data_IF_125849006121
#
_entry.id   IF_125849006121
#
_cell.length_a   1.000
_cell.length_b   1.000
_cell.length_c   1.000
_cell.angle_alpha   90.00
_cell.angle_beta   90.00
_cell.angle_gamma   90.00
#
_symmetry.space_group_name_H-M   'P 1'
#
loop_
_entity.id
_entity.type
_entity.pdbx_description
1 polymer ?
#
# COMPACT_ATOMS: atom_id res chain seq x y z
N UNK A 1 7.22 -18.03 -13.70
CA UNK A 1 8.02 -17.31 -12.58
C UNK A 1 7.11 -18.00 -11.49
N UNK A 2 8.23 -18.60 -10.37
CA UNK A 2 7.83 -18.91 -9.14
C UNK A 2 7.34 -18.27 -8.12
N UNK A 3 6.18 -18.21 -7.81
CA UNK A 3 5.81 -17.15 -6.89
C UNK A 3 6.43 -17.71 -5.35
N UNK A 4 7.58 -17.58 -5.09
CA UNK A 4 8.04 -17.66 -4.24
C UNK A 4 7.71 -17.86 -2.49
N UNK A 5 6.82 -18.49 -2.10
CA UNK A 5 6.34 -18.28 -0.95
C UNK A 5 7.27 -17.32 0.40
N UNK A 6 6.05 -16.73 0.85
CA UNK A 6 7.35 -15.68 1.23
C UNK A 6 8.44 -16.43 3.05
N UNK A 7 7.21 -17.49 3.65
CA UNK A 7 7.83 -18.46 5.01
C UNK A 7 8.98 -19.31 3.97
N UNK A 8 8.63 -19.61 2.74
CA UNK A 8 10.24 -20.41 2.56
C UNK A 8 11.16 -19.83 2.15
N UNK A 9 11.04 -18.56 1.27
CA UNK A 9 12.50 -17.55 1.30
C UNK A 9 12.87 -16.95 2.90
N UNK A 10 12.12 -17.04 4.06
CA UNK A 10 12.60 -16.39 5.35
C UNK A 10 12.81 -17.52 5.71
N UNK A 11 13.30 -18.76 5.71
CA UNK A 11 13.89 -20.10 5.58
C UNK A 11 14.90 -19.68 5.18
N UNK A 12 14.84 -20.72 3.94
CA UNK A 12 16.29 -20.50 3.06
C UNK A 12 17.09 -19.00 2.99
N UNK A 13 16.80 -18.29 3.14
CA UNK A 13 17.59 -17.01 2.61
C UNK A 13 18.36 -16.69 4.46
N UNK A 14 17.85 -17.33 5.48
CA UNK A 14 18.37 -16.99 7.04
C UNK A 14 18.83 -18.08 7.11
N UNK A 15 18.98 -19.73 6.50
CA UNK A 15 19.50 -20.64 6.62
C UNK A 15 18.95 -21.23 7.80
N UNK A 16 17.83 -20.89 8.01
CA UNK A 16 17.20 -21.59 9.39
C UNK A 16 16.29 -23.15 9.21
N UNK A 17 16.23 -23.68 10.56
CA UNK A 17 16.10 -25.07 10.60
C UNK A 17 14.28 -25.17 10.48
N UNK A 18 14.06 -25.70 9.77
CA UNK A 18 12.01 -26.01 10.15
C UNK A 18 11.91 -25.82 11.29
N UNK A 19 12.67 -26.50 12.47
CA UNK A 19 11.89 -26.91 14.00
C UNK A 19 11.79 -25.74 14.52
N UNK A 20 12.67 -24.87 14.17
CA UNK A 20 12.77 -23.27 14.97
C UNK A 20 11.67 -22.30 14.71
N UNK A 21 11.28 -22.17 13.45
CA UNK A 21 10.19 -21.66 12.50
C UNK A 21 8.94 -22.36 13.62
N UNK A 22 8.98 -23.47 13.34
CA UNK A 22 7.58 -24.17 14.03
C UNK A 22 7.62 -23.62 15.69
N UNK A 23 9.09 -23.83 16.40
CA UNK A 23 8.80 -23.30 17.85
C UNK A 23 8.08 -21.79 18.29
N UNK A 24 8.36 -20.74 17.22
CA UNK A 24 7.99 -19.92 17.41
C UNK A 24 6.57 -19.82 17.19
N UNK A 25 6.15 -20.21 15.86
CA UNK A 25 4.90 -20.56 15.17
C UNK A 25 3.65 -21.50 16.96
N UNK A 26 4.51 -22.05 17.45
CA UNK A 26 3.46 -22.89 18.58
C UNK A 26 3.36 -21.89 20.16
N UNK A 27 4.41 -21.07 19.96
CA UNK A 27 4.00 -19.87 21.21
C UNK A 27 2.46 -19.53 20.58
N UNK A 28 1.64 -18.79 19.61
CA UNK A 28 0.58 -18.50 19.19
C UNK A 28 -0.28 -20.02 18.99
N UNK A 29 0.16 -20.62 18.06
CA UNK A 29 -0.70 -22.07 17.66
C UNK A 29 0.05 -23.25 17.95
N UNK A 30 -0.24 -23.88 19.09
CA UNK A 30 0.72 -24.50 20.02
C UNK A 30 0.54 -26.15 19.31
N UNK A 31 -0.65 -26.46 17.97
CA UNK A 31 -1.03 -27.89 17.95
C UNK A 31 -0.33 -27.27 15.74
N UNK A 32 0.74 -25.89 15.43
CA UNK A 32 1.58 -26.12 14.40
C UNK A 32 2.53 -27.15 14.80
N UNK A 33 2.56 -28.05 14.06
CA UNK A 33 3.54 -28.77 13.47
C UNK A 33 4.54 -28.56 12.11
N UNK A 34 5.75 -29.23 11.86
CA UNK A 34 6.65 -29.79 10.97
C UNK A 34 5.53 -30.15 9.66
N UNK A 35 4.49 -31.03 9.75
CA UNK A 35 4.02 -31.36 8.25
C UNK A 35 3.12 -29.85 7.88
N UNK A 36 2.30 -28.86 9.04
CA UNK A 36 1.96 -27.49 8.61
C UNK A 36 2.89 -26.80 8.09
N UNK A 37 4.07 -26.76 8.74
CA UNK A 37 4.91 -25.52 8.19
C UNK A 37 5.37 -25.80 6.69
N UNK A 38 6.27 -27.10 6.69
CA UNK A 38 5.96 -28.06 5.16
C UNK A 38 5.05 -27.26 4.34
N UNK A 39 3.79 -27.44 4.42
CA UNK A 39 2.60 -27.39 3.79
C UNK A 39 2.19 -25.73 3.62
N UNK A 40 2.28 -25.21 4.55
CA UNK A 40 2.78 -23.39 4.46
C UNK A 40 3.36 -22.78 3.46
N UNK A 41 4.88 -23.55 3.69
CA UNK A 41 5.97 -23.53 2.23
C UNK A 41 5.40 -23.70 0.99
N UNK A 42 4.75 -24.76 0.48
CA UNK A 42 4.50 -24.94 -0.62
C UNK A 42 2.49 -24.60 -0.53
N UNK A 43 2.83 -23.13 0.14
CA UNK A 43 1.17 -22.83 -0.34
C UNK A 43 0.41 -23.10 -1.51
N UNK A 44 1.06 -22.96 -2.59
CA UNK A 44 0.55 -22.57 -3.67
C UNK A 44 0.27 -24.05 -4.31
N UNK A 45 0.70 -25.16 -4.13
CA UNK A 45 0.31 -26.57 -4.14
C UNK A 45 -0.79 -27.25 -3.00
N UNK A 46 -0.89 -26.64 -1.98
CA UNK A 46 -1.65 -27.25 -0.75
C UNK A 46 -3.13 -26.33 -0.45
N UNK A 47 -2.86 -25.10 -0.98
CA UNK A 47 -4.10 -23.87 -1.28
C UNK A 47 -4.09 -23.53 0.59
N UNK A 48 -2.80 -23.67 1.49
CA UNK A 48 -3.06 -23.05 2.72
C UNK A 48 -1.77 -22.38 3.14
N UNK A 49 -2.03 -20.81 3.65
CA UNK A 49 -0.83 -19.64 4.11
C UNK A 49 -0.50 -20.06 5.56
N UNK A 50 0.82 -19.54 6.01
CA UNK A 50 0.23 -19.12 7.68
C UNK A 50 -0.32 -17.92 7.69
N UNK A 51 -0.86 -17.60 8.95
CA UNK A 51 -1.31 -16.59 9.08
C UNK A 51 -0.83 -15.28 9.37
N UNK A 52 -1.08 -14.08 9.17
CA UNK A 52 -0.10 -12.80 8.75
C UNK A 52 0.74 -12.43 10.57
N UNK A 53 -0.40 -13.04 11.30
CA UNK A 53 0.42 -12.70 13.02
C UNK A 53 1.41 -13.96 13.21
N UNK A 54 1.33 -15.10 12.90
CA UNK A 54 2.58 -15.59 13.29
C UNK A 54 3.36 -15.79 12.04
N UNK A 55 3.42 -15.14 10.87
CA UNK A 55 4.74 -14.38 10.56
C UNK A 55 4.91 -13.14 10.49
N UNK A 56 4.52 -12.09 11.29
CA UNK A 56 4.92 -11.21 12.07
C UNK A 56 5.89 -11.50 13.35
N UNK A 57 5.29 -12.78 14.22
CA UNK A 57 6.09 -13.25 15.11
C UNK A 57 7.75 -13.69 14.54
N UNK A 58 7.73 -14.74 13.51
CA UNK A 58 8.91 -15.17 12.82
C UNK A 58 9.70 -13.64 12.28
N UNK A 59 9.28 -13.23 11.59
CA UNK A 59 9.99 -11.68 11.38
C UNK A 59 10.55 -11.01 12.72
N UNK A 60 9.06 -11.13 13.80
CA UNK A 60 10.54 -10.02 14.81
C UNK A 60 11.42 -11.20 15.58
N UNK A 61 11.56 -12.28 15.31
CA UNK A 61 12.66 -12.96 16.06
C UNK A 61 13.58 -12.90 15.26
N UNK A 62 13.34 -13.51 13.88
CA UNK A 62 14.37 -14.03 12.84
C UNK A 62 15.14 -12.71 11.57
N UNK A 63 14.31 -11.71 11.24
CA UNK A 63 14.30 -10.41 10.67
C UNK A 63 14.11 -9.31 10.83
N UNK A 64 14.39 -8.84 12.08
CA UNK A 64 13.35 -7.44 12.22
C UNK A 64 13.70 -6.30 11.63
N UNK A 65 14.44 -6.28 10.62
CA UNK A 65 14.70 -5.43 9.73
C UNK A 65 13.55 -5.37 8.69
N UNK A 66 12.91 -6.53 8.52
CA UNK A 66 12.13 -6.78 7.36
C UNK A 66 10.95 -6.40 7.19
N UNK A 67 10.42 -5.90 9.57
CA UNK A 67 9.32 -5.77 9.64
C UNK A 67 9.64 -3.68 9.53
N UNK A 68 9.86 -3.84 8.00
CA UNK A 68 9.72 -2.09 7.98
C UNK A 68 8.40 -1.85 8.38
N UNK A 69 7.97 -0.61 8.99
CA UNK A 69 6.75 -0.56 9.53
C UNK A 69 6.02 -0.29 8.25
N UNK A 70 4.64 -0.90 8.14
CA UNK A 70 4.21 -0.53 7.37
C UNK A 70 3.91 0.56 6.86
N UNK A 71 4.08 0.94 5.63
CA UNK A 71 3.69 2.52 5.36
C UNK A 71 2.53 2.38 5.64
N UNK A 72 2.30 3.54 6.38
CA UNK A 72 1.13 3.74 6.99
C UNK A 72 0.25 4.47 5.33
N UNK A 73 -0.82 3.62 4.97
CA UNK A 73 -1.56 3.94 4.22
C UNK A 73 -2.26 5.05 4.43
N UNK A 74 -2.14 6.15 4.77
CA UNK A 74 -1.82 7.66 5.33
C UNK A 74 -3.74 7.91 4.97
N UNK A 75 -4.63 6.88 5.00
CA UNK A 75 -6.01 7.28 4.53
C UNK A 75 -6.30 8.67 5.96
N UNK A 76 -6.03 9.91 5.31
CA UNK A 76 -6.21 11.10 6.23
C UNK A 76 -4.97 12.05 6.29
N UNK A 77 -4.15 11.67 5.47
CA UNK A 77 -3.26 12.86 5.17
C UNK A 77 -3.32 13.79 4.44
N UNK A 78 -3.81 13.71 3.73
CA UNK A 78 -4.07 14.69 2.57
C UNK A 78 -4.57 16.07 3.25
N UNK A 79 -3.23 17.12 3.33
CA UNK A 79 -4.02 18.55 3.91
C UNK A 79 -4.65 19.05 3.31
N UNK A 80 -4.88 18.82 2.14
CA UNK A 80 -6.25 19.45 1.09
C UNK A 80 -7.36 18.37 1.12
N UNK A 81 -8.44 17.95 1.90
CA UNK A 81 -9.31 16.84 2.06
C UNK A 81 -10.51 17.09 0.63
N UNK A 82 -10.81 18.33 0.76
CA UNK A 82 -12.04 18.44 -0.75
C UNK A 82 -11.56 18.88 -1.92
N UNK A 83 -12.61 18.00 -2.63
CA UNK A 83 -12.10 17.85 -4.17
C UNK A 83 -13.21 18.33 -4.71
N UNK A 84 -13.03 19.44 -5.52
CA UNK A 84 -14.02 19.99 -6.78
C UNK A 84 -13.76 18.90 -7.97
N UNK A 85 -14.54 18.52 -8.84
CA UNK A 85 -14.97 18.01 -10.17
C UNK A 85 -15.88 18.05 -10.83
N UNK A 86 -15.77 18.05 -12.30
CA UNK A 86 -16.73 18.54 -12.96
C UNK A 86 -16.92 17.68 -14.22
N UNK A 87 -17.56 17.54 -15.38
CA UNK A 87 -17.25 16.76 -16.35
C UNK A 87 -17.10 17.75 -17.51
N UNK A 88 -16.99 17.82 -18.61
CA UNK A 88 -16.63 18.97 -19.66
C UNK A 88 -16.89 18.25 -21.12
N UNK A 89 -17.59 18.70 -22.05
CA UNK A 89 -17.67 18.60 -23.12
C UNK A 89 -15.80 18.40 -23.89
N UNK A 90 -15.79 17.67 -24.75
CA UNK A 90 -14.28 17.62 -25.34
C UNK A 90 -13.84 18.41 -26.30
N UNK A 91 -14.81 19.82 -26.49
CA UNK A 91 -14.67 21.28 -27.45
C UNK A 91 -14.32 21.92 -26.26
N UNK A 92 -15.04 22.16 -25.34
CA UNK A 92 -14.57 22.76 -23.82
C UNK A 92 -13.47 22.72 -23.18
N UNK A 93 -13.01 21.15 -22.99
CA UNK A 93 -11.55 20.50 -22.35
C UNK A 93 -10.68 21.53 -23.53
N UNK A 94 -10.73 20.39 -25.11
CA UNK A 94 -9.79 20.92 -25.50
C UNK A 94 -9.44 22.46 -25.33
N UNK A 95 -9.74 23.23 -25.79
CA UNK A 95 -10.50 24.79 -25.41
C UNK A 95 -9.49 25.18 -24.07
N UNK A 96 -10.30 24.65 -23.43
CA UNK A 96 -9.50 25.43 -21.43
C UNK A 96 -7.72 24.72 -21.83
N UNK A 97 -7.26 23.77 -22.41
CA UNK A 97 -6.21 23.64 -22.25
C UNK A 97 -5.15 24.15 -23.12
N UNK A 98 -5.32 24.96 -24.36
CA UNK A 98 -4.74 25.70 -24.82
C UNK A 98 -4.93 27.08 -24.14
N UNK A 99 -5.70 27.47 -23.42
CA UNK A 99 -5.93 28.66 -22.75
C UNK A 99 -5.02 28.70 -21.33
N UNK A 100 -4.89 27.46 -20.65
CA UNK A 100 -4.54 27.09 -19.16
C UNK A 100 -2.48 26.95 -20.13
N UNK A 101 -2.46 27.05 -21.11
CA UNK A 101 -0.97 27.21 -21.80
C UNK A 101 -0.45 28.37 -22.36
N UNK A 102 -1.26 28.93 -22.38
CA UNK A 102 -1.19 30.47 -22.75
C UNK A 102 -1.44 31.49 -21.75
N UNK A 103 -1.85 30.96 -20.44
CA UNK A 103 -2.23 31.66 -18.96
C UNK A 103 -0.94 31.33 -18.27
N UNK A 104 0.09 30.55 -18.83
CA UNK A 104 1.10 29.78 -17.99
C UNK A 104 1.00 28.65 -16.82
N UNK A 105 -0.56 28.44 -16.54
CA UNK A 105 -0.77 27.25 -15.89
C UNK A 105 0.37 26.02 -16.18
N UNK A 106 0.89 25.73 -14.92
CA UNK A 106 1.50 23.82 -15.07
C UNK A 106 0.21 23.03 -14.83
N UNK A 107 -0.20 22.79 -14.37
CA UNK A 107 -1.66 22.11 -14.04
C UNK A 107 -3.39 22.69 -14.45
N UNK A 108 -4.32 21.61 -14.30
CA UNK A 108 -5.14 21.63 -14.27
C UNK A 108 -5.77 22.25 -12.39
N UNK A 109 -4.88 21.95 -11.68
CA UNK A 109 -5.01 21.56 -10.38
C UNK A 109 -5.14 22.88 -9.96
N UNK A 110 -3.81 23.92 -10.01
CA UNK A 110 -3.53 25.23 -10.22
C UNK A 110 -4.37 26.32 -10.53
N UNK A 111 -4.86 25.74 -11.91
CA UNK A 111 -6.23 26.95 -12.51
C UNK A 111 -7.56 26.71 -11.88
N UNK A 112 -7.82 25.85 -11.72
CA UNK A 112 -8.74 25.32 -10.88
C UNK A 112 -8.62 26.25 -9.76
N UNK A 113 -7.91 26.09 -8.37
CA UNK A 113 -7.70 27.02 -7.54
C UNK A 113 -7.39 27.99 -7.67
N UNK A 114 -6.75 28.71 -8.58
CA UNK A 114 -6.82 30.24 -8.68
C UNK A 114 -8.05 30.90 -9.13
N UNK A 115 -9.15 29.74 -10.14
CA UNK A 115 -10.08 30.13 -10.19
C UNK A 115 -11.25 30.23 -9.23
N UNK A 116 -10.95 29.30 -8.54
CA UNK A 116 -11.84 28.96 -7.11
C UNK A 116 -11.55 30.38 -6.09
N UNK A 117 -10.44 30.62 -5.50
CA UNK A 117 -9.86 31.81 -4.99
C UNK A 117 -10.17 33.03 -5.51
N UNK A 118 -10.04 33.43 -6.89
CA UNK A 118 -11.12 34.80 -7.59
C UNK A 118 -12.30 34.55 -7.18
N UNK A 119 -13.21 33.68 -7.33
CA UNK A 119 -15.17 33.65 -7.25
C UNK A 119 -14.88 33.80 -5.79
N UNK A 120 -14.40 33.66 -4.51
CA UNK A 120 -14.70 33.81 -3.49
C UNK A 120 -13.68 35.38 -3.02
N UNK A 121 -12.98 35.60 -3.44
CA UNK A 121 -12.78 37.01 -3.41
C UNK A 121 -13.56 38.28 -3.90
N UNK A 122 -13.78 37.81 -5.24
CA UNK A 122 -15.14 38.68 -5.86
C UNK A 122 -16.42 38.35 -4.72
N UNK A 123 -16.69 37.40 -4.15
CA UNK A 123 -18.17 37.18 -3.26
C UNK A 123 -17.90 37.70 -1.97
N UNK A 124 -16.57 37.93 -1.21
CA UNK A 124 -16.77 39.00 -0.51
C UNK A 124 -16.19 40.33 -0.28
N UNK A 125 -16.35 40.92 -1.67
CA UNK A 125 -16.28 41.78 -1.73
C UNK A 125 -17.23 42.72 -2.13
N UNK A 126 -18.38 42.07 -2.30
CA UNK A 126 -20.45 42.65 -2.60
C UNK A 126 -21.00 42.33 -1.67
#
# INVERSE_FOLDING_TARGET
>A
MQNDNELRCLRVDLGLPAKDMVAIVQTLYPKFDKTMQSKCERGDEYGVNIRPDAMKALYERFAPERLEPPKRTRHGQHRLTCRISGRLEDSVYAALQQHMEIDGYATTQEWITAMVLRYIAEKEQE
#
